data_IF_235005010099
#
_entry.id   IF_235005010099
#
_cell.length_a   1.000
_cell.length_b   1.000
_cell.length_c   1.000
_cell.angle_alpha   90.00
_cell.angle_beta   90.00
_cell.angle_gamma   90.00
#
_symmetry.space_group_name_H-M   'P 1'
#
loop_
_entity.id
_entity.type
_entity.pdbx_description
1 polymer ?
#
# COMPACT_ATOMS: atom_id res chain seq x y z
N UNK A 1 3.77 22.25 -6.50
CA UNK A 1 4.66 21.49 -6.20
C UNK A 1 4.67 20.71 -5.06
N UNK A 2 5.10 19.43 -4.75
CA UNK A 2 4.95 18.37 -3.96
C UNK A 2 5.37 18.79 -2.92
N UNK A 3 5.09 18.79 -1.20
CA UNK A 3 5.09 19.26 0.21
C UNK A 3 5.87 17.26 0.49
N UNK A 4 7.08 17.57 1.03
CA UNK A 4 7.52 16.30 2.28
C UNK A 4 6.85 15.86 2.94
N UNK A 5 6.27 14.59 2.97
CA UNK A 5 6.08 13.92 4.37
C UNK A 5 6.94 14.04 5.15
N UNK A 6 6.72 14.50 6.57
CA UNK A 6 7.82 15.06 7.86
C UNK A 6 7.62 14.04 9.00
N UNK A 7 6.39 13.08 8.87
CA UNK A 7 6.70 12.38 9.99
C UNK A 7 7.11 10.84 9.74
N UNK A 8 9.06 10.61 9.78
CA UNK A 8 9.45 9.59 9.40
C UNK A 8 9.76 8.78 10.72
N UNK A 9 8.83 7.96 11.09
CA UNK A 9 9.06 7.12 12.28
C UNK A 9 9.25 6.28 12.02
N UNK A 10 9.84 5.15 12.42
CA UNK A 10 9.63 3.75 12.48
C UNK A 10 9.12 3.12 13.55
N UNK A 11 8.75 1.95 13.48
CA UNK A 11 8.56 1.64 15.38
C UNK A 11 9.14 -0.38 15.05
N UNK A 12 10.46 -0.56 15.38
CA UNK A 12 10.99 -1.68 15.73
C UNK A 12 10.20 -2.92 15.57
N UNK A 13 8.70 -2.87 16.28
CA UNK A 13 7.90 -4.13 16.88
C UNK A 13 7.19 -4.10 15.88
N UNK A 14 7.05 -3.34 14.53
CA UNK A 14 6.07 -3.36 13.21
C UNK A 14 6.85 -4.30 12.30
N UNK A 15 6.15 -5.26 11.73
CA UNK A 15 6.19 -5.79 10.68
C UNK A 15 6.64 -5.07 9.68
N UNK A 16 6.02 -4.42 9.46
CA UNK A 16 6.00 -3.34 7.85
C UNK A 16 6.81 -2.59 7.98
N UNK A 17 7.10 -2.27 9.19
CA UNK A 17 8.36 -1.55 9.11
C UNK A 17 9.81 -2.40 9.34
N UNK A 18 9.44 -2.92 9.69
CA UNK A 18 10.92 -4.47 9.99
C UNK A 18 11.13 -4.74 8.20
N UNK A 19 10.18 -5.02 7.14
CA UNK A 19 9.62 -5.37 5.68
C UNK A 19 10.81 -4.08 5.27
N UNK A 20 10.28 -3.26 5.29
CA UNK A 20 11.13 -1.76 4.68
C UNK A 20 12.01 -1.38 5.36
N UNK A 21 12.43 -1.59 6.47
CA UNK A 21 13.99 -1.30 6.76
C UNK A 21 14.81 -2.42 6.02
N UNK A 22 14.43 -3.26 5.59
CA UNK A 22 14.97 -4.85 5.22
C UNK A 22 15.81 -6.01 6.08
N UNK A 23 14.50 -5.73 7.31
CA UNK A 23 15.25 -6.99 8.47
C UNK A 23 14.33 -8.58 7.95
N UNK A 24 13.05 -8.12 7.53
CA UNK A 24 12.41 -9.42 7.05
C UNK A 24 12.27 -9.26 5.58
N UNK A 25 11.99 -10.79 5.01
CA UNK A 25 12.11 -10.82 3.43
C UNK A 25 10.87 -9.96 2.54
N UNK A 26 10.84 -9.91 1.47
CA UNK A 26 10.31 -9.08 0.94
C UNK A 26 10.75 -9.76 -0.48
N UNK A 27 9.83 -9.52 -1.57
CA UNK A 27 9.74 -9.54 -3.19
C UNK A 27 9.49 -7.82 -3.54
N UNK A 28 10.21 -7.47 -3.55
CA UNK A 28 10.05 -5.83 -4.17
C UNK A 28 9.58 -5.33 -5.37
N UNK A 29 8.49 -4.88 -5.95
CA UNK A 29 8.17 -4.71 -6.78
C UNK A 29 8.96 -3.06 -7.75
N UNK A 30 8.39 -2.22 -6.63
CA UNK A 30 8.43 -0.81 -7.07
C UNK A 30 9.06 -0.09 -5.72
N UNK A 31 9.81 1.22 -5.82
CA UNK A 31 9.42 1.92 -4.09
C UNK A 31 9.71 3.57 -4.69
N UNK A 32 9.59 4.39 -4.09
CA UNK A 32 10.03 5.90 -3.78
C UNK A 32 10.07 5.89 -2.67
N UNK A 33 10.22 7.27 -2.33
CA UNK A 33 10.89 7.99 -1.23
C UNK A 33 9.70 8.12 0.14
N UNK A 34 8.58 7.50 -0.13
CA UNK A 34 7.40 7.64 0.69
C UNK A 34 6.79 6.27 0.79
N UNK A 35 6.75 5.28 -0.88
CA UNK A 35 5.95 4.30 -0.31
C UNK A 35 7.10 3.28 -0.79
N UNK A 36 6.06 2.12 -0.79
CA UNK A 36 6.87 0.61 -0.74
C UNK A 36 6.09 -0.51 -1.69
N UNK A 37 5.97 -0.95 -2.58
CA UNK A 37 5.64 -2.02 -3.45
C UNK A 37 6.26 -3.23 -3.12
N UNK A 38 5.35 -4.44 -2.86
CA UNK A 38 5.72 -5.40 -2.53
C UNK A 38 4.66 -6.77 -3.02
N UNK A 39 5.37 -7.98 -2.94
CA UNK A 39 4.64 -8.90 -3.59
C UNK A 39 3.89 -9.71 -2.12
N UNK A 40 1.99 -9.90 -2.23
CA UNK A 40 1.76 -9.95 -0.77
C UNK A 40 1.91 -11.74 -0.76
N UNK A 41 2.26 -11.87 0.20
CA UNK A 41 2.94 -13.27 0.45
C UNK A 41 2.09 -14.44 0.34
N UNK A 42 0.56 -14.21 0.85
CA UNK A 42 -0.54 -14.98 0.72
C UNK A 42 -1.38 -14.44 0.08
N UNK A 43 -1.06 -14.89 -1.59
CA UNK A 43 -2.33 -13.95 -2.49
C UNK A 43 -3.46 -13.96 -2.99
N UNK A 44 -4.51 -13.48 -2.90
CA UNK A 44 -6.12 -14.38 -3.33
C UNK A 44 -6.26 -13.94 -4.50
N UNK A 45 -5.33 -13.37 -5.38
CA UNK A 45 -5.30 -13.75 -6.89
C UNK A 45 -4.53 -13.14 -7.70
N UNK A 46 -4.69 -13.74 -8.62
CA UNK A 46 -2.95 -13.86 -9.82
C UNK A 46 -2.01 -12.53 -9.33
N UNK A 47 -2.43 -11.24 -9.59
CA UNK A 47 -1.85 -10.24 -9.05
C UNK A 47 -2.41 -9.89 -7.20
N UNK A 48 -1.81 -9.88 -6.65
CA UNK A 48 -1.66 -9.14 -5.54
C UNK A 48 -0.43 -8.39 -4.67
N UNK A 49 -0.80 -7.01 -4.71
CA UNK A 49 0.30 -6.26 -4.32
C UNK A 49 -0.06 -5.44 -2.66
N UNK A 50 0.82 -5.21 -2.35
CA UNK A 50 0.87 -4.62 -0.90
C UNK A 50 1.46 -2.87 -1.50
N UNK A 51 1.01 -1.98 -1.32
CA UNK A 51 1.30 -0.42 -1.34
C UNK A 51 1.44 -0.38 0.91
N UNK A 52 2.66 -0.19 1.06
CA UNK A 52 3.26 0.17 2.27
C UNK A 52 3.61 1.12 2.35
N UNK A 53 3.35 2.21 3.48
CA UNK A 53 4.12 3.72 4.07
C UNK A 53 5.54 3.34 4.26
N UNK A 54 6.49 3.67 3.69
CA UNK A 54 7.86 3.54 4.07
C UNK A 54 7.64 3.77 5.63
N UNK A 55 7.23 4.58 6.34
CA UNK A 55 6.91 4.94 7.65
C UNK A 55 6.01 4.61 8.35
N UNK A 56 6.71 4.24 9.72
CA UNK A 56 5.38 4.01 10.58
C UNK A 56 3.98 5.18 10.73
N UNK A 57 2.92 5.03 9.85
CA UNK A 57 2.06 6.23 10.02
C UNK A 57 0.80 5.09 9.96
N UNK A 58 -0.56 5.32 10.92
CA UNK A 58 -1.14 4.78 11.49
C UNK A 58 -2.46 5.05 10.52
N UNK A 59 -3.41 3.75 10.09
CA UNK A 59 -4.58 3.94 9.55
C UNK A 59 -5.47 4.66 10.11
N UNK A 60 -5.97 4.96 11.32
CA UNK A 60 -6.29 5.47 11.76
C UNK A 60 -6.19 7.42 11.72
N UNK A 61 -4.73 7.60 11.60
CA UNK A 61 -4.11 8.55 11.20
C UNK A 61 -4.39 9.22 10.09
N UNK A 62 -3.96 8.67 8.96
CA UNK A 62 -4.33 8.26 7.65
C UNK A 62 -5.38 8.87 7.15
N UNK A 63 -6.16 8.04 7.65
CA UNK A 63 -7.89 8.46 7.03
C UNK A 63 -8.47 9.61 7.76
N UNK A 64 -7.93 9.98 8.96
CA UNK A 64 -8.51 11.24 9.54
C UNK A 64 -7.95 12.53 9.09
N UNK A 65 -6.87 12.43 8.32
CA UNK A 65 -7.02 13.47 7.04
C UNK A 65 -5.21 13.93 7.56
N UNK A 66 -4.68 13.17 8.60
CA UNK A 66 -3.60 13.83 9.74
C UNK A 66 -2.59 14.60 8.16
N UNK A 67 -2.43 13.48 7.79
CA UNK A 67 -1.28 14.06 6.58
C UNK A 67 -1.88 14.77 5.21
N UNK A 68 -3.21 14.91 5.32
CA UNK A 68 -3.39 15.59 3.93
C UNK A 68 -2.86 16.38 3.51
N UNK A 69 -2.47 17.97 3.97
CA UNK A 69 -2.20 19.13 3.83
C UNK A 69 -0.89 18.59 3.14
N UNK A 70 -0.03 17.72 3.47
CA UNK A 70 1.41 17.08 2.90
C UNK A 70 1.10 16.50 1.98
N UNK A 71 0.18 16.43 0.94
CA UNK A 71 -0.34 15.65 -0.37
C UNK A 71 -0.32 14.27 -0.08
N UNK A 72 -0.47 13.59 1.15
CA UNK A 72 -0.18 12.13 1.23
C UNK A 72 -0.74 11.61 0.25
N UNK A 73 -2.16 12.05 -0.08
CA UNK A 73 -3.04 10.89 -0.84
C UNK A 73 -2.49 11.38 -2.48
N UNK A 74 -2.51 12.49 -2.79
CA UNK A 74 -1.63 12.55 -3.81
C UNK A 74 -0.67 11.34 -4.07
N UNK A 75 0.42 11.43 -3.86
CA UNK A 75 1.63 10.30 -3.48
C UNK A 75 1.05 9.39 -3.79
N UNK A 76 0.36 8.74 -2.62
CA UNK A 76 0.09 7.62 -2.24
C UNK A 76 -0.67 7.00 -3.89
N UNK A 77 -1.55 7.59 -4.46
CA UNK A 77 -2.49 7.74 -5.94
C UNK A 77 -1.62 7.68 -6.88
N UNK A 78 -0.69 8.20 -7.30
CA UNK A 78 0.48 8.51 -7.92
C UNK A 78 1.16 7.23 -7.98
N UNK A 79 1.63 6.17 -7.18
CA UNK A 79 2.78 4.98 -7.18
C UNK A 79 1.88 4.38 -7.23
N UNK A 80 0.14 4.25 -6.91
CA UNK A 80 -0.95 3.26 -7.19
C UNK A 80 -1.12 3.25 -8.54
N UNK A 81 -1.51 4.36 -9.53
CA UNK A 81 -1.78 4.71 -10.77
C UNK A 81 -0.87 3.55 -11.49
N UNK A 82 0.89 4.09 -11.01
CA UNK A 82 1.69 3.44 -12.03
C UNK A 82 1.94 1.93 -11.85
N UNK A 83 1.50 1.23 -10.64
CA UNK A 83 1.66 -0.46 -10.40
C UNK A 83 0.48 -0.70 -11.17
N UNK A 84 -0.56 -0.18 -10.96
CA UNK A 84 -1.90 -0.68 -12.27
C UNK A 84 -1.27 -0.49 -13.55
N UNK A 85 -0.83 0.47 -14.12
CA UNK A 85 -0.55 0.88 -15.63
C UNK A 85 0.70 -0.59 -15.75
N UNK A 86 1.95 -0.63 -15.00
CA UNK A 86 2.22 -1.28 -15.56
C UNK A 86 1.93 -3.01 -15.29
N UNK A 87 1.23 -3.46 -14.68
CA UNK A 87 0.44 -4.80 -14.32
C UNK A 87 -0.56 -4.73 -15.57
N UNK A 88 -0.77 -3.54 -16.80
CA UNK A 88 -1.91 -4.22 -17.02
C UNK A 88 -3.22 -3.20 -16.47
N UNK A 89 -3.49 -3.58 -15.35
CA UNK A 89 -4.37 -3.81 -15.08
C UNK A 89 -5.72 -2.68 -15.01
N UNK A 90 -4.83 -1.05 -15.45
CA UNK A 90 -6.22 -0.76 -16.01
C UNK A 90 -6.62 -0.86 -17.26
N UNK A 91 -6.55 -1.89 -17.81
CA UNK A 91 -7.48 -2.93 -19.06
C UNK A 91 -8.11 -3.82 -18.67
N UNK A 92 -6.91 -4.83 -17.56
CA UNK A 92 -7.73 -5.93 -17.67
C UNK A 92 -8.85 -6.01 -16.04
N UNK A 93 -8.62 -4.88 -15.38
CA UNK A 93 -9.82 -5.11 -14.21
C UNK A 93 -8.88 -4.91 -12.66
N UNK A 94 -9.23 -4.18 -11.71
CA UNK A 94 -8.46 -4.05 -10.75
C UNK A 94 -9.28 -3.98 -9.36
N UNK A 95 -9.03 -4.17 -8.12
CA UNK A 95 -9.66 -3.62 -7.10
C UNK A 95 -9.03 -2.77 -6.17
N UNK A 96 -8.50 -1.86 -5.27
CA UNK A 96 -7.72 -1.02 -4.73
C UNK A 96 -8.56 -1.61 -2.51
N UNK A 97 -8.00 -2.58 -1.92
CA UNK A 97 -8.50 -2.28 -0.74
C UNK A 97 -7.96 -1.57 0.25
N UNK A 98 -8.40 -1.02 1.01
CA UNK A 98 -8.05 -0.54 2.31
C UNK A 98 -9.15 -0.97 3.44
N UNK A 99 -8.34 -1.61 4.42
CA UNK A 99 -8.62 -1.97 5.65
C UNK A 99 -8.50 -1.11 6.88
N UNK A 100 -9.84 -1.06 7.26
CA UNK A 100 -9.49 -0.34 9.07
C UNK A 100 -10.57 -1.10 9.77
N UNK A 101 -10.41 -0.43 11.65
CA UNK A 101 -11.34 -0.37 12.29
C UNK A 101 -11.52 -2.03 12.59
N UNK A 102 -10.43 -2.86 12.83
CA UNK A 102 -10.24 -3.99 13.07
C UNK A 102 -10.48 -5.34 11.86
N UNK A 103 -10.85 -5.05 10.80
CA UNK A 103 -10.82 -5.47 9.21
C UNK A 103 -9.58 -5.63 8.93
N UNK A 104 -8.62 -4.87 9.44
CA UNK A 104 -7.14 -4.35 9.23
C UNK A 104 -6.26 -5.21 10.04
N UNK A 105 -5.63 -6.21 9.67
CA UNK A 105 -4.35 -6.78 10.80
C UNK A 105 -3.08 -6.14 11.39
N UNK A 106 -2.88 -5.20 10.62
CA UNK A 106 -1.92 -4.38 10.98
C UNK A 106 -2.57 -2.37 11.13
N UNK A 107 -1.80 -2.32 11.80
CA UNK A 107 -2.44 -0.78 11.36
C UNK A 107 -1.22 0.55 10.99
N UNK A 108 -0.14 0.12 10.63
CA UNK A 108 0.88 0.41 9.89
C UNK A 108 0.08 0.47 8.28
N UNK A 109 -0.28 1.91 7.92
CA UNK A 109 -1.11 2.05 6.42
C UNK A 109 -0.36 1.22 5.52
N UNK A 110 -1.32 0.26 4.76
CA UNK A 110 -1.06 -0.51 3.65
C UNK A 110 -2.46 -0.50 2.71
N UNK A 111 -2.43 -0.86 1.76
CA UNK A 111 -3.19 -1.00 0.42
C UNK A 111 -2.92 -1.87 0.11
N UNK A 112 -4.00 -3.10 -0.76
CA UNK A 112 -4.12 -4.29 -1.20
C UNK A 112 -4.56 -3.86 -2.86
N UNK A 113 -3.67 -4.13 -3.66
CA UNK A 113 -3.81 -4.12 -4.96
C UNK A 113 -4.30 -5.50 -5.85
N UNK A 114 -5.81 -5.60 -6.01
CA UNK A 114 -5.92 -7.09 -6.81
C UNK A 114 -6.20 -7.36 -7.65
N UNK A 115 -6.01 -8.11 -8.77
CA UNK A 115 -5.87 -8.04 -10.49
C UNK A 115 -5.74 -9.19 -10.97
N UNK A 116 -5.47 -9.95 -12.20
CA UNK A 116 -5.19 -10.56 -12.81
C UNK A 116 -5.97 -11.78 -13.19
N UNK A 117 -6.92 -11.95 -12.37
CA UNK A 117 -8.27 -12.92 -12.66
C UNK A 117 -9.21 -12.74 -13.45
N UNK A 118 -10.06 -13.41 -14.19
CA UNK A 118 -10.91 -13.40 -15.13
C UNK A 118 -12.35 -12.33 -14.24
N UNK A 119 -12.37 -12.74 -13.23
CA UNK A 119 -13.45 -12.39 -12.28
C UNK A 119 -13.07 -11.35 -11.36
N UNK A 120 -13.91 -11.05 -10.47
CA UNK A 120 -13.46 -9.84 -9.55
C UNK A 120 -12.72 -11.25 -8.28
N UNK A 121 -11.89 -10.92 -7.92
CA UNK A 121 -11.12 -10.92 -6.97
C UNK A 121 -11.57 -10.46 -5.59
N UNK A 122 -11.95 -11.78 -4.31
CA UNK A 122 -12.44 -11.45 -3.32
C UNK A 122 -13.96 -11.51 -3.21
N UNK A 123 -14.75 -11.61 -4.46
CA UNK A 123 -15.94 -11.65 -4.06
C UNK A 123 -16.52 -10.52 -5.06
N UNK A 124 -18.06 -10.27 -5.45
CA UNK A 124 -18.21 -8.59 -5.99
C UNK A 124 -18.47 -7.81 -4.38
N UNK A 125 -18.06 -6.85 -5.00
CA UNK A 125 -18.12 -5.42 -4.14
C UNK A 125 -19.92 -4.68 -4.68
#
# INVERSE_FOLDING_TARGET
>A
MSTILKDKVHDNSCLFCKIVQGTEPKVLVLENEDFMVIENKYPISPVHLLVLDKFHREKKDVISGKYSEEGYFEKLFSIIYEIVVKYGLDKSGYKIVNNGAGYNHFEHEHFHILGGSETEPGGST
#
